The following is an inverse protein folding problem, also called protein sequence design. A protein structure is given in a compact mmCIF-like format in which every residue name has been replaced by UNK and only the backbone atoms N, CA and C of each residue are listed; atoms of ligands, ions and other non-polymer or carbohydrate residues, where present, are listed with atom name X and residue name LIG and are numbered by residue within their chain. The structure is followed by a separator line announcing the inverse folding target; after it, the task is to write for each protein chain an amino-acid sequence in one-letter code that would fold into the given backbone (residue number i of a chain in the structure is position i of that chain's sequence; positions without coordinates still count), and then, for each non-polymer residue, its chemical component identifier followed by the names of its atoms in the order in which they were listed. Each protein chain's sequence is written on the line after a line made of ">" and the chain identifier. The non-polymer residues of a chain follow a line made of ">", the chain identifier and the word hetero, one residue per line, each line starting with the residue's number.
data_IF_794364464091
#
_entry.id   IF_794364464091
#
_cell.length_a   1.000
_cell.length_b   1.000
_cell.length_c   1.000
_cell.angle_alpha   90.00
_cell.angle_beta   90.00
_cell.angle_gamma   90.00
#
_symmetry.space_group_name_H-M   'P 1'
#
loop_
_entity.id
_entity.type
_entity.pdbx_description
1 polymer ?
#
# COMPACT_ATOMS: atom_id res chain seq x y z
N UNK A 1 -5.66 -17.88 1.25
CA UNK A 1 -6.36 -17.08 0.32
C UNK A 1 -7.79 -17.38 1.06
N UNK A 2 -8.60 -16.34 2.04
CA UNK A 2 -10.21 -16.02 1.80
C UNK A 2 -11.12 -15.82 0.29
N UNK A 3 -11.57 -16.76 0.29
CA UNK A 3 -12.49 -16.95 -1.05
C UNK A 3 -13.93 -16.50 -0.36
N UNK A 4 -14.00 -15.33 -1.07
CA UNK A 4 -15.18 -14.40 -1.27
C UNK A 4 -16.13 -15.50 -2.65
N UNK A 5 -17.80 -14.93 -2.48
CA UNK A 5 -18.60 -15.43 -2.62
C UNK A 5 -18.74 -14.86 -4.90
N UNK A 6 -17.84 -13.39 -4.56
CA UNK A 6 -17.55 -12.72 -5.50
C UNK A 6 -15.81 -12.01 -6.05
N UNK A 7 -14.85 -12.65 -5.57
CA UNK A 7 -13.78 -12.25 -5.18
C UNK A 7 -12.62 -12.97 -4.54
N UNK A 8 -11.41 -12.57 -5.07
CA UNK A 8 -10.45 -13.41 -4.06
C UNK A 8 -9.78 -11.93 -3.31
N UNK A 9 -9.55 -12.28 -1.96
CA UNK A 9 -8.87 -11.89 -1.00
C UNK A 9 -7.29 -12.27 -1.01
N UNK A 10 -6.22 -11.34 -1.58
CA UNK A 10 -4.83 -11.68 -1.28
C UNK A 10 -4.58 -11.45 0.23
N UNK A 11 -4.37 -12.80 0.65
CA UNK A 11 -3.40 -12.15 2.32
C UNK A 11 -1.98 -12.78 2.40
N UNK A 12 -1.37 -11.93 3.84
CA UNK A 12 -0.08 -12.50 3.85
C UNK A 12 0.00 -13.71 4.78
N UNK A 13 0.54 -14.42 4.97
CA UNK A 13 0.68 -16.07 5.79
C UNK A 13 1.69 -15.41 7.32
N UNK A 14 2.39 -14.34 7.53
CA UNK A 14 2.69 -13.71 8.43
C UNK A 14 1.79 -13.21 8.96
N UNK A 15 0.58 -12.28 8.40
CA UNK A 15 -0.23 -11.30 9.37
C UNK A 15 -1.26 -12.40 9.74
N UNK A 16 -1.61 -13.54 8.76
CA UNK A 16 -2.48 -14.46 9.34
C UNK A 16 -2.20 -14.73 10.41
N UNK A 17 -1.46 -15.09 11.20
CA UNK A 17 -0.53 -15.28 12.45
C UNK A 17 -0.69 -14.19 13.42
N UNK A 18 -1.31 -13.52 13.03
CA UNK A 18 -1.74 -11.95 14.45
C UNK A 18 -2.69 -12.58 14.76
N UNK A 19 -3.14 -12.71 15.91
CA UNK A 19 -4.71 -13.37 16.32
C UNK A 19 -5.89 -12.13 16.03
N UNK A 20 -5.34 -10.88 16.22
CA UNK A 20 -6.21 -9.53 16.56
C UNK A 20 -6.23 -9.22 14.91
N UNK A 21 -5.40 -9.35 14.12
CA UNK A 21 -5.09 -8.18 12.74
C UNK A 21 -6.09 -8.86 11.51
N UNK A 22 -6.74 -8.18 11.00
CA UNK A 22 -7.72 -8.47 9.87
C UNK A 22 -7.07 -7.65 8.53
N UNK A 23 -6.47 -8.54 7.42
CA UNK A 23 -5.83 -7.80 6.01
C UNK A 23 -6.13 -8.21 4.99
N UNK A 24 -6.23 -7.44 4.08
CA UNK A 24 -6.18 -8.47 2.67
C UNK A 24 -6.14 -7.20 1.33
N UNK A 25 -5.69 -7.70 0.76
CA UNK A 25 -5.54 -7.11 -0.86
C UNK A 25 -7.00 -7.58 -1.99
N UNK A 26 -7.80 -7.16 -2.25
CA UNK A 26 -9.04 -7.33 -2.80
C UNK A 26 -8.45 -7.68 -4.29
N UNK A 27 -9.33 -8.16 -5.07
CA UNK A 27 -8.89 -8.48 -6.78
C UNK A 27 -9.98 -7.34 -7.46
N UNK A 28 -9.74 -7.66 -8.33
CA UNK A 28 -10.56 -7.00 -9.51
C UNK A 28 -12.54 -7.50 -9.57
N UNK A 29 -13.01 -8.47 -8.82
CA UNK A 29 -14.11 -8.68 -8.69
C UNK A 29 -14.88 -8.33 -7.36
N UNK A 30 -13.74 -6.99 -6.62
CA UNK A 30 -14.48 -6.91 -4.80
C UNK A 30 -14.48 -5.45 -5.16
N UNK A 31 -15.86 -5.34 -4.14
CA UNK A 31 -16.41 -3.54 -4.88
C UNK A 31 -16.47 -2.87 -3.39
N UNK A 32 -16.64 -1.73 -3.40
CA UNK A 32 -16.60 -1.41 -2.06
C UNK A 32 -17.96 -1.58 -1.66
N UNK A 33 -19.25 -1.77 -1.88
CA UNK A 33 -20.12 -2.86 -1.64
C UNK A 33 -20.08 -4.04 -1.04
N UNK A 34 -19.32 -4.71 -1.53
CA UNK A 34 -18.47 -6.01 -0.89
C UNK A 34 -17.86 -6.23 0.19
N UNK A 35 -17.50 -5.19 0.63
CA UNK A 35 -16.64 -4.76 1.76
C UNK A 35 -17.80 -4.29 2.87
N UNK A 36 -18.41 -2.94 2.66
CA UNK A 36 -19.74 -3.62 3.62
C UNK A 36 -20.94 -4.60 3.72
N UNK A 37 -20.57 -5.32 3.38
CA UNK A 37 -21.57 -6.43 3.54
C UNK A 37 -20.92 -7.93 3.97
N UNK A 38 -19.52 -8.08 4.17
CA UNK A 38 -18.75 -9.12 4.62
C UNK A 38 -19.13 -8.95 6.03
N UNK A 39 -20.16 -10.11 6.68
CA UNK A 39 -20.54 -10.46 7.72
C UNK A 39 -19.18 -10.94 8.54
N UNK A 40 -18.33 -11.51 7.88
CA UNK A 40 -16.94 -12.05 8.85
C UNK A 40 -16.04 -10.74 9.10
N UNK A 41 -16.23 -9.56 8.49
CA UNK A 41 -15.80 -8.22 9.08
C UNK A 41 -16.56 -7.51 9.90
N UNK A 42 -18.44 -7.80 10.35
CA UNK A 42 -19.19 -7.33 11.00
C UNK A 42 -18.32 -6.31 12.48
N UNK A 43 -19.09 -5.23 12.29
CA UNK A 43 -18.47 -4.42 13.34
C UNK A 43 -17.10 -3.56 13.27
N UNK A 44 -16.11 -3.65 12.05
CA UNK A 44 -15.38 -2.62 11.43
C UNK A 44 -16.24 -1.76 10.40
N UNK A 45 -15.52 -0.55 10.91
CA UNK A 45 -15.67 0.57 9.80
C UNK A 45 -15.08 0.95 9.31
N UNK A 46 -15.06 1.12 8.19
CA UNK A 46 -13.78 1.42 6.94
C UNK A 46 -13.48 2.61 6.92
N UNK A 47 -12.46 3.45 6.54
CA UNK A 47 -11.79 4.59 6.34
C UNK A 47 -10.93 4.93 5.07
N UNK A 48 -11.83 5.26 4.34
CA UNK A 48 -11.57 5.85 2.65
C UNK A 48 -11.12 7.15 2.94
N UNK A 49 -9.95 7.77 2.57
CA UNK A 49 -9.32 9.02 1.99
C UNK A 49 -9.46 9.10 0.87
N UNK A 50 -9.54 10.74 0.09
CA UNK A 50 -9.81 10.98 -1.13
C UNK A 50 -8.42 11.07 -1.18
N UNK A 51 -7.75 10.06 -1.82
CA UNK A 51 -6.04 9.92 -1.93
C UNK A 51 -5.83 10.62 -3.27
N UNK A 52 -4.64 11.84 -3.01
CA UNK A 52 -4.26 12.62 -3.64
C UNK A 52 -2.72 12.37 -4.29
N UNK A 53 -1.79 11.42 -4.15
CA UNK A 53 -0.88 11.24 -4.71
C UNK A 53 0.26 11.94 -3.43
N UNK A 54 -0.33 12.45 -2.31
CA UNK A 54 0.06 13.51 -1.78
C UNK A 54 1.77 12.04 -0.58
N UNK A 55 2.32 12.67 0.39
CA UNK A 55 2.76 12.28 1.87
C UNK A 55 2.43 12.67 2.98
N UNK A 56 1.06 12.87 2.92
CA UNK A 56 0.64 13.41 3.75
C UNK A 56 -0.15 11.99 4.92
N UNK A 57 0.31 11.92 6.00
CA UNK A 57 -0.44 11.13 7.10
C UNK A 57 -1.60 11.48 7.85
N UNK A 58 -2.22 10.36 8.08
CA UNK A 58 -3.56 10.80 9.21
C UNK A 58 -3.61 9.83 10.18
N UNK A 59 -3.16 10.08 11.30
CA UNK A 59 -3.30 9.27 12.55
C UNK A 59 -4.97 9.38 13.50
N UNK A 60 -5.73 8.39 13.52
CA UNK A 60 -6.85 7.70 13.61
C UNK A 60 -6.84 7.65 15.49
N UNK A 61 -7.21 8.26 16.37
CA UNK A 61 -8.26 7.86 17.58
C UNK A 61 -9.28 7.57 17.23
N UNK A 62 -10.29 7.77 16.52
CA UNK A 62 -11.14 7.65 16.16
C UNK A 62 -11.80 7.95 14.99
N UNK A 63 -13.06 7.02 14.58
CA UNK A 63 -13.35 7.17 12.77
C UNK A 63 -13.56 9.07 12.62
N UNK A 64 -12.87 9.57 11.69
CA UNK A 64 -12.93 10.89 11.29
C UNK A 64 -14.88 11.35 10.74
N UNK A 65 -14.41 12.66 10.97
CA UNK A 65 -16.13 13.16 10.92
C UNK A 65 -16.24 13.35 9.43
N UNK A 66 -15.14 14.26 9.20
CA UNK A 66 -14.90 13.89 7.63
C UNK A 66 -14.10 13.51 6.36
N UNK A 67 -14.13 13.24 5.69
CA UNK A 67 -13.74 12.65 4.82
C UNK A 67 -12.07 12.95 4.79
N UNK A 68 -10.88 12.63 4.49
CA UNK A 68 -9.72 13.26 4.76
C UNK A 68 -9.23 13.35 3.43
N UNK A 69 -7.97 13.82 3.40
CA UNK A 69 -7.20 14.41 2.12
C UNK A 69 -5.95 13.59 2.47
N UNK A 70 -5.61 12.82 1.71
CA UNK A 70 -4.06 12.26 2.26
C UNK A 70 -3.71 11.00 1.40
N UNK A 71 -2.56 10.29 1.52
CA UNK A 71 -2.31 8.96 1.20
C UNK A 71 -1.77 8.04 1.96
N UNK A 72 -2.05 8.07 3.41
CA UNK A 72 -2.05 7.46 4.36
C UNK A 72 -2.10 7.72 5.93
N UNK A 73 -2.40 6.29 6.81
CA UNK A 73 -3.06 5.89 7.76
C UNK A 73 -2.80 5.26 8.70
N UNK A 74 -2.73 5.83 10.08
CA UNK A 74 -2.37 5.02 10.96
C UNK A 74 -3.29 4.85 12.26
N UNK A 75 -3.33 3.62 12.68
CA UNK A 75 -4.17 4.06 13.94
C UNK A 75 -3.85 2.51 15.29
N UNK A 76 -4.28 2.94 16.34
CA UNK A 76 -3.89 1.87 17.68
C UNK A 76 -5.29 1.73 17.81
N UNK A 77 -6.53 1.87 16.89
CA UNK A 77 -7.96 1.89 17.77
C UNK A 77 -8.41 0.69 17.45
N UNK A 78 -8.85 -0.26 17.63
CA UNK A 78 -9.91 -1.73 17.36
C UNK A 78 -10.86 -1.04 16.41
N UNK A 79 -11.73 -2.06 15.62
CA UNK A 79 -13.29 -1.59 14.83
C UNK A 79 -12.67 -0.85 13.29
N UNK A 80 -11.29 -0.32 13.13
CA UNK A 80 -11.17 0.59 11.93
C UNK A 80 -10.91 -0.43 10.84
N UNK A 81 -11.34 -0.35 10.07
CA UNK A 81 -9.93 -0.28 9.00
C UNK A 81 -9.88 0.91 7.65
N UNK A 82 -8.18 0.50 8.21
CA UNK A 82 -7.71 1.52 6.80
C UNK A 82 -7.39 0.75 5.88
N UNK A 83 -8.01 1.63 5.10
CA UNK A 83 -8.50 1.34 3.56
C UNK A 83 -7.96 1.90 2.55
N UNK A 84 -7.46 1.86 1.45
CA UNK A 84 -6.33 1.92 0.66
C UNK A 84 -6.99 1.70 -0.57
N UNK A 85 -6.92 2.88 -2.01
CA UNK A 85 -7.40 2.20 -3.07
C UNK A 85 -6.59 2.35 -4.26
N UNK A 86 -6.42 1.70 -4.91
CA UNK A 86 -5.56 1.31 -6.20
C UNK A 86 -6.09 1.15 -7.70
N UNK A 87 -5.31 1.33 -8.55
CA UNK A 87 -5.04 0.38 -9.70
C UNK A 87 -4.13 0.71 -10.33
N UNK A 88 -2.76 -0.15 -10.19
CA UNK A 88 -1.49 -0.15 -10.16
C UNK A 88 -0.53 0.66 -9.74
N UNK A 89 -0.69 1.44 -8.69
CA UNK A 89 -0.25 2.60 -7.66
C UNK A 89 0.19 1.26 -6.56
N UNK A 90 1.02 0.78 -5.55
CA UNK A 90 1.86 0.46 -4.58
C UNK A 90 0.71 0.48 -2.93
N UNK A 91 -0.20 -0.24 -2.94
CA UNK A 91 -0.75 -0.06 -1.73
C UNK A 91 0.22 -1.18 -0.64
N UNK A 92 0.44 -0.36 0.61
CA UNK A 92 1.38 -0.92 1.61
C UNK A 92 0.71 -1.03 2.98
N UNK A 93 0.73 -2.39 3.60
CA UNK A 93 0.56 -2.64 4.95
C UNK A 93 1.06 -2.57 5.99
N UNK A 94 0.86 -1.70 7.17
CA UNK A 94 1.87 -1.82 8.08
C UNK A 94 1.16 -2.51 9.60
N UNK A 95 2.10 -3.36 9.90
CA UNK A 95 1.58 -3.87 11.61
C UNK A 95 3.12 -3.79 12.87
N UNK A 96 2.93 -2.71 13.27
CA UNK A 96 3.39 -3.35 15.04
C UNK A 96 2.68 -4.27 16.01
N UNK A 97 3.58 -5.52 16.18
CA UNK A 97 2.67 -6.39 16.91
C UNK A 97 2.66 -6.17 18.87
N UNK A 98 3.86 -5.14 18.73
CA UNK A 98 4.40 -4.75 20.19
C UNK A 98 3.64 -3.90 20.65
N UNK A 99 3.08 -2.98 19.65
CA UNK A 99 2.39 -1.98 20.12
C UNK A 99 1.11 -1.77 19.93
N UNK A 100 0.65 -2.67 19.00
CA UNK A 100 -0.97 -3.21 18.46
C UNK A 100 -1.53 -1.63 17.83
N UNK A 101 0.04 -1.47 16.54
CA UNK A 101 -0.41 0.01 15.98
C UNK A 101 -0.28 -0.57 14.39
N UNK A 102 -1.44 0.05 13.28
CA UNK A 102 -0.93 -0.27 12.27
C UNK A 102 -1.38 0.93 11.52
N UNK A 103 -0.80 0.61 9.91
CA UNK A 103 -0.78 1.53 8.88
C UNK A 103 -1.25 0.92 7.43
N UNK A 104 -1.72 1.78 6.98
CA UNK A 104 -2.19 1.38 5.68
C UNK A 104 -1.62 3.49 4.83
N UNK A 105 -0.24 2.86 3.19
CA UNK A 105 -0.58 3.62 2.60
C UNK A 105 -0.67 3.41 1.27
N UNK A 106 -0.91 4.56 0.00
CA UNK A 106 -1.05 4.50 -0.90
C UNK A 106 0.48 5.16 -1.34
N UNK A 107 1.48 4.11 -2.18
CA UNK A 107 2.78 4.39 -2.70
C UNK A 107 2.65 4.33 -4.26
N UNK A 108 1.83 5.73 -4.34
CA UNK A 108 1.91 5.41 -6.03
C UNK A 108 3.39 6.70 -6.55
N UNK A 109 3.53 6.36 -7.50
CA UNK A 109 4.81 7.28 -7.68
C UNK A 109 5.29 8.78 -7.01
N UNK A 110 4.38 9.71 -6.72
CA UNK A 110 4.33 11.00 -6.60
C UNK A 110 4.65 11.18 -4.96
N UNK A 111 3.59 10.08 -4.40
CA UNK A 111 3.82 9.71 -2.69
C UNK A 111 5.30 8.77 -2.43
N UNK A 112 5.46 8.24 -3.19
CA UNK A 112 7.27 7.52 -3.58
C UNK A 112 8.22 8.67 -3.59
N UNK A 113 8.20 9.66 -4.51
CA UNK A 113 9.07 10.48 -4.40
C UNK A 113 9.30 11.29 -3.30
N UNK A 114 8.12 11.67 -2.82
CA UNK A 114 7.81 12.06 -1.75
C UNK A 114 8.48 11.15 -0.11
N UNK A 115 8.71 10.00 0.03
CA UNK A 115 9.23 9.27 0.94
C UNK A 115 8.29 8.75 1.95
N UNK A 116 6.70 9.23 1.28
CA UNK A 116 5.82 8.46 2.24
C UNK A 116 6.07 7.56 3.39
N UNK A 117 6.67 6.36 2.88
CA UNK A 117 6.49 5.01 3.86
C UNK A 117 7.92 5.19 5.11
N UNK A 118 8.87 6.34 4.53
CA UNK A 118 9.49 6.44 5.78
C UNK A 118 8.89 7.55 6.66
N UNK A 119 8.09 8.67 6.10
CA UNK A 119 7.18 9.22 7.18
C UNK A 119 6.53 8.43 7.99
N UNK A 120 5.60 7.94 7.54
CA UNK A 120 4.90 6.32 7.83
C UNK A 120 5.83 5.84 9.27
N UNK A 121 6.66 5.41 8.49
CA UNK A 121 7.70 4.79 9.94
C UNK A 121 8.05 5.31 11.16
N UNK A 122 8.34 6.63 10.42
CA UNK A 122 9.19 7.91 11.68
C UNK A 122 7.81 8.11 12.40
N UNK A 123 6.62 8.77 11.75
CA UNK A 123 5.49 8.55 12.47
C UNK A 123 5.10 7.42 13.65
N UNK A 124 5.22 6.32 13.10
CA UNK A 124 5.40 4.90 14.33
C UNK A 124 6.17 4.97 15.62
N UNK A 125 7.76 5.22 15.11
CA UNK A 125 8.91 5.27 16.26
C UNK A 125 8.47 6.15 16.64
N UNK A 126 8.01 7.56 16.60
CA UNK A 126 8.22 8.68 17.08
C UNK A 126 7.11 9.21 18.23
N UNK A 127 5.90 8.14 17.72
CA UNK A 127 4.35 8.71 18.73
C UNK A 127 4.03 7.40 19.53
N UNK A 128 4.43 6.02 18.64
CA UNK A 128 4.03 5.16 19.32
C UNK A 128 5.55 4.19 20.25
N UNK A 129 6.21 4.67 19.74
CA UNK A 129 7.55 4.17 20.15
C UNK A 129 7.85 2.67 19.61
N UNK A 130 7.35 2.62 18.36
CA UNK A 130 7.37 1.41 17.26
C UNK A 130 9.37 1.24 17.48
N UNK A 131 9.35 0.03 17.52
CA UNK A 131 11.48 -0.60 16.92
C UNK A 131 10.93 -0.84 15.40
N UNK A 132 11.25 0.28 14.37
CA UNK A 132 11.36 -0.36 12.77
C UNK A 132 12.04 -1.89 12.62
N UNK A 133 12.74 -1.88 13.12
CA UNK A 133 13.52 -3.48 13.27
C UNK A 133 12.42 -4.86 13.30
N UNK A 134 11.26 -4.38 14.29
CA UNK A 134 10.56 -5.71 14.01
C UNK A 134 8.68 -5.16 13.48
N UNK A 135 9.16 -3.45 12.85
CA UNK A 135 7.56 -3.62 12.18
C UNK A 135 7.27 -4.66 10.89
N UNK A 136 6.29 -5.44 10.77
CA UNK A 136 5.51 -6.21 9.64
C UNK A 136 5.27 -5.32 8.46
N UNK A 137 6.00 -5.23 7.35
CA UNK A 137 5.34 -4.65 5.90
C UNK A 137 5.31 -5.56 4.60
N UNK A 138 3.55 -5.21 4.20
CA UNK A 138 3.45 -5.91 3.18
C UNK A 138 2.68 -5.35 2.23
N UNK A 139 3.76 -5.58 0.65
CA UNK A 139 3.57 -4.87 -0.15
C UNK A 139 2.29 -5.64 -1.48
N UNK A 140 1.34 -5.04 -1.25
CA UNK A 140 0.95 -5.57 -2.13
C UNK A 140 0.37 -5.45 -3.64
N UNK A 141 -0.64 -6.32 -4.88
CA UNK A 141 0.08 -5.98 -5.89
C UNK A 141 -0.19 -5.04 -6.59
N UNK A 142 1.05 -4.32 -7.20
CA UNK A 142 1.39 -3.42 -8.10
C UNK A 142 1.53 -3.14 -9.48
N UNK A 143 1.45 -2.62 -10.36
CA UNK A 143 2.29 -2.24 -11.89
C UNK A 143 3.40 -2.70 -11.77
N UNK A 144 4.42 -3.82 -12.41
CA UNK A 144 5.27 -4.18 -12.37
C UNK A 144 6.84 -3.15 -13.19
N UNK A 145 7.71 -3.68 -13.08
CA UNK A 145 9.13 -3.16 -13.55
C UNK A 145 8.94 -2.72 -15.35
N UNK A 146 8.45 -3.68 -15.76
CA UNK A 146 8.24 -4.29 -16.82
C UNK A 146 7.39 -3.71 -17.82
N UNK A 147 6.40 -3.20 -16.67
CA UNK A 147 4.97 -2.31 -17.45
C UNK A 147 5.00 -0.88 -17.03
N UNK A 148 5.87 -0.04 -16.27
CA UNK A 148 5.76 0.93 -15.78
C UNK A 148 6.49 1.94 -16.27
N UNK A 149 6.26 1.97 -17.74
CA UNK A 149 6.83 2.99 -18.33
C UNK A 149 6.99 4.73 -17.71
N UNK A 150 7.60 5.35 -17.79
CA UNK A 150 7.83 6.88 -17.44
C UNK A 150 9.15 7.79 -17.99
N UNK A 151 8.79 8.71 -18.39
CA UNK A 151 9.54 9.40 -19.02
C UNK A 151 10.99 10.50 -18.51
N UNK A 152 11.71 10.60 -18.71
CA UNK A 152 13.22 11.17 -18.64
C UNK A 152 12.88 11.96 -17.11
N UNK A 153 12.09 12.82 -17.22
CA UNK A 153 11.68 14.27 -15.93
C UNK A 153 11.65 13.04 -14.56
N UNK A 154 10.84 12.17 -15.19
CA UNK A 154 10.76 11.06 -13.66
C UNK A 154 11.71 10.47 -13.24
N UNK A 155 12.50 9.90 -14.35
CA UNK A 155 13.97 9.32 -14.05
C UNK A 155 15.26 10.62 -12.94
N UNK A 156 15.45 11.82 -14.02
CA UNK A 156 15.71 12.82 -12.89
C UNK A 156 15.17 13.33 -11.56
N UNK A 157 14.08 13.26 -11.24
CA UNK A 157 13.51 13.57 -9.97
C UNK A 157 13.67 12.72 -9.13
N UNK A 158 13.74 10.89 -9.49
CA UNK A 158 14.03 10.43 -8.67
C UNK A 158 15.51 10.22 -8.52
N UNK A 159 16.39 10.70 -9.00
CA UNK A 159 18.20 10.65 -9.03
C UNK A 159 17.99 11.69 -8.24
N UNK A 160 17.55 13.17 -8.15
CA UNK A 160 17.15 14.09 -7.66
C UNK A 160 17.13 13.94 -5.74
N UNK A 161 15.84 12.79 -5.76
CA UNK A 161 15.59 12.47 -4.60
C UNK A 161 16.83 11.53 -3.69
N UNK A 162 17.47 11.40 -4.27
CA UNK A 162 18.57 10.27 -4.25
C UNK A 162 18.00 8.77 -4.18
N UNK A 163 17.62 8.13 -4.74
CA UNK A 163 16.76 7.33 -5.04
C UNK A 163 17.95 6.23 -5.88
N UNK A 164 18.39 5.12 -5.51
CA UNK A 164 19.34 4.13 -5.98
C UNK A 164 19.00 3.93 -7.61
N UNK A 165 20.29 4.38 -8.90
CA UNK A 165 19.69 3.87 -10.05
C UNK A 165 19.20 2.39 -10.86
N UNK A 166 19.18 1.42 -9.16
CA UNK A 166 18.28 -0.10 -9.84
C UNK A 166 16.79 0.20 -9.59
N UNK A 167 16.14 1.52 -9.34
CA UNK A 167 14.69 1.61 -8.97
C UNK A 167 14.48 2.10 -10.57
N UNK A 168 15.02 2.67 -11.45
CA UNK A 168 14.47 2.83 -12.92
C UNK A 168 15.93 2.60 -13.86
N UNK A 169 15.05 1.65 -15.00
CA UNK A 169 15.79 1.04 -16.04
C UNK A 169 15.57 1.79 -17.24
N UNK A 170 16.60 1.89 -18.37
CA UNK A 170 16.83 2.06 -19.40
C UNK A 170 14.98 1.13 -20.55
N UNK A 171 14.76 1.69 -20.49
CA UNK A 171 14.04 1.05 -21.75
C UNK A 171 14.68 0.58 -23.01
N UNK A 172 15.09 -0.54 -23.28
CA UNK A 172 16.25 -0.37 -24.59
C UNK A 172 15.12 -0.53 -26.20
N UNK A 173 14.09 -0.53 -25.51
CA UNK A 173 12.53 -0.72 -26.82
C UNK A 173 12.65 0.46 -27.66
N UNK A 174 12.40 1.74 -26.64
CA UNK A 174 12.16 2.88 -26.80
C UNK A 174 13.06 4.13 -26.15
N UNK A 175 13.19 4.99 -26.66
CA UNK A 175 14.16 5.80 -26.53
C UNK A 175 13.86 6.51 -25.50
N UNK A 176 14.67 7.20 -24.51
CA UNK A 176 14.38 8.23 -23.29
C UNK A 176 13.15 7.94 -22.66
N UNK A 177 12.66 6.50 -22.73
CA UNK A 177 11.64 5.83 -21.84
C UNK A 177 12.60 4.95 -20.76
N UNK A 178 11.72 5.05 -19.53
CA UNK A 178 12.37 4.47 -18.26
C UNK A 178 11.60 3.33 -17.80
N UNK A 179 11.94 2.20 -17.56
CA UNK A 179 11.04 1.47 -16.61
C UNK A 179 11.18 1.52 -14.96
N UNK A 180 9.94 2.01 -14.40
CA UNK A 180 10.32 2.56 -12.50
C UNK A 180 9.66 1.02 -12.08
N UNK A 181 10.94 0.62 -11.18
CA UNK A 181 9.92 -0.08 -9.91
C UNK A 181 9.86 0.55 -8.55
N UNK A 182 8.37 0.32 -8.87
CA UNK A 182 7.88 0.79 -7.44
C UNK A 182 7.96 0.33 -6.03
N UNK A 183 8.33 -1.10 -6.35
CA UNK A 183 8.68 -2.15 -5.32
C UNK A 183 9.32 -2.05 -4.57
N UNK A 184 10.74 -1.83 -5.48
CA UNK A 184 11.99 -1.75 -5.09
C UNK A 184 12.14 -0.53 -4.49
N UNK A 185 11.47 0.83 -5.18
CA UNK A 185 11.61 2.52 -4.60
C UNK A 185 11.46 2.17 -3.40
N UNK A 186 10.29 1.35 -3.31
CA UNK A 186 9.38 1.75 -1.94
C UNK A 186 10.35 0.25 -0.95
N UNK A 187 10.96 -0.22 -0.99
CA UNK A 187 11.93 -1.37 0.10
C UNK A 187 12.82 -0.48 0.41
N UNK A 188 13.45 -0.49 -0.55
CA UNK A 188 14.72 0.49 -0.18
C UNK A 188 13.98 2.32 0.73
N UNK A 189 12.84 2.34 1.14
CA UNK A 189 12.52 3.47 2.07
C UNK A 189 12.64 2.80 2.91
N UNK A 190 11.65 1.56 3.39
CA UNK A 190 11.85 0.84 4.65
C UNK A 190 13.22 0.17 4.77
N UNK A 191 14.22 -0.11 4.20
CA UNK A 191 14.93 -0.20 4.29
C UNK A 191 16.09 0.70 4.85
N UNK A 192 16.41 2.36 4.27
CA UNK A 192 16.69 3.18 5.16
C UNK A 192 15.68 3.69 6.36
N UNK A 193 14.53 3.49 6.90
CA UNK A 193 13.96 3.71 8.03
C UNK A 193 14.34 2.42 8.82
N UNK A 194 15.07 1.51 8.80
CA UNK A 194 15.34 1.22 9.41
C UNK A 194 14.20 -0.54 9.46
N UNK A 195 13.63 -0.62 8.76
CA UNK A 195 12.67 -2.23 8.53
C UNK A 195 13.90 -3.37 8.15
N UNK A 196 13.65 -4.49 8.79
CA UNK A 196 14.46 -5.14 8.48
C UNK A 196 14.21 -5.79 7.05
N UNK A 197 14.90 -6.42 6.01
CA UNK A 197 14.30 -7.19 4.93
C UNK A 197 13.34 -8.04 5.06
N UNK A 198 13.62 -9.03 6.11
CA UNK A 198 12.75 -10.40 6.05
C UNK A 198 11.53 -10.10 6.53
N UNK A 199 11.15 -8.93 7.24
CA UNK A 199 9.81 -8.44 7.81
C UNK A 199 9.19 -7.86 6.67
N UNK A 200 9.58 -7.86 4.95
CA UNK A 200 8.84 -7.11 4.23
C UNK A 200 8.63 -8.58 3.02
N UNK A 201 7.19 -8.62 3.06
CA UNK A 201 6.51 -9.14 2.20
C UNK A 201 5.98 -8.79 1.10
N UNK A 202 5.91 -9.79 0.35
CA UNK A 202 5.04 -9.00 -1.39
C UNK A 202 4.60 -9.64 -2.00
N UNK A 203 3.87 -9.51 -3.28
CA UNK A 203 3.16 -9.97 -4.03
C UNK A 203 3.46 -9.39 -5.24
N UNK A 204 4.31 -10.69 -5.49
CA UNK A 204 4.75 -10.56 -7.30
C UNK A 204 3.95 -10.61 -8.20
N UNK A 205 3.06 -9.88 -8.22
CA UNK A 205 1.94 -9.52 -9.08
C UNK A 205 1.97 -8.32 -9.85
N UNK A 206 1.93 -7.97 -11.07
CA UNK A 206 1.65 -7.05 -11.96
C UNK A 206 0.32 -6.95 -12.20
N UNK A 207 -0.11 -5.32 -11.84
CA UNK A 207 -1.81 -5.46 -11.74
C UNK A 207 -2.08 -5.26 -13.54
N UNK A 208 -1.21 -4.65 -14.00
CA UNK A 208 -1.34 -4.62 -15.57
C UNK A 208 -1.33 -5.78 -16.41
N UNK A 209 -0.15 -7.11 -15.91
CA UNK A 209 -0.24 -8.52 -16.49
C UNK A 209 -1.65 -9.63 -15.93
N UNK A 210 -1.81 -9.25 -15.08
CA UNK A 210 -3.01 -10.15 -14.49
C UNK A 210 -4.06 -9.83 -14.66
N UNK A 211 -5.21 -10.48 -15.68
CA UNK A 211 -6.34 -9.87 -15.66
C UNK A 211 -7.52 -10.14 -14.59
N UNK A 212 -7.16 -10.83 -13.18
CA UNK A 212 -7.79 -10.91 -12.06
C UNK A 212 -7.41 -9.06 -11.02
N UNK A 213 -6.74 -8.42 -11.55
CA UNK A 213 -6.02 -7.29 -11.15
C UNK A 213 -6.72 -6.22 -12.07
N UNK A 214 -7.15 -5.22 -11.09
CA UNK A 214 -7.58 -3.99 -11.76
C UNK A 214 -6.15 -2.90 -12.42
N UNK A 215 -5.82 -2.53 -13.57
CA UNK A 215 -4.85 -1.83 -14.32
C UNK A 215 -5.44 -0.47 -14.59
N UNK A 216 -5.10 0.44 -14.44
CA UNK A 216 -4.93 1.79 -14.81
C UNK A 216 -4.62 2.34 -16.03
N UNK A 217 -3.11 1.56 -16.31
CA UNK A 217 -2.58 1.39 -16.90
C UNK A 217 -3.02 0.96 -18.28
N UNK A 218 -3.27 -0.34 -18.55
CA UNK A 218 -4.17 -1.11 -18.97
C UNK A 218 -5.62 -0.93 -19.65
N UNK A 219 -6.26 -0.57 -18.78
CA UNK A 219 -7.69 -0.46 -18.80
C UNK A 219 -8.04 0.81 -18.78
N UNK A 220 -8.08 2.24 -18.64
CA UNK A 220 -7.40 3.25 -18.42
C UNK A 220 -9.04 3.83 -17.81
N UNK A 221 -9.88 2.76 -17.46
CA UNK A 221 -11.08 2.96 -16.05
C UNK A 221 -10.70 3.91 -15.53
N UNK A 222 -11.00 5.00 -15.20
CA UNK A 222 -10.76 6.14 -14.13
C UNK A 222 -11.46 5.82 -13.03
N UNK A 223 -12.78 4.84 -13.17
CA UNK A 223 -13.89 4.61 -11.47
C UNK A 223 -13.29 3.40 -10.45
N UNK A 224 -12.85 1.96 -11.32
CA UNK A 224 -13.00 0.97 -10.59
C UNK A 224 -11.32 1.17 -10.29
N UNK A 225 -11.14 0.77 -8.93
CA UNK A 225 -10.27 0.58 -7.27
C UNK A 225 -10.43 -1.21 -7.22
N UNK A 226 -9.38 -1.49 -7.23
CA UNK A 226 -9.02 -2.57 -5.86
C UNK A 226 -8.83 -2.05 -4.50
N UNK A 227 -9.24 -2.82 -3.23
CA UNK A 227 -8.91 -2.32 -2.00
C UNK A 227 -8.01 -3.22 -1.36
N UNK A 228 -6.85 -2.36 -0.50
CA UNK A 228 -6.04 -3.23 0.34
C UNK A 228 -6.97 -2.33 1.96
N UNK A 229 -6.78 -3.33 2.60
CA UNK A 229 -7.33 -2.74 4.13
C UNK A 229 -6.52 -3.38 5.22
N UNK A 230 -6.21 -3.02 6.09
CA UNK A 230 -5.94 -3.46 7.51
C UNK A 230 -6.76 -2.87 8.54
N UNK A 231 -6.82 -3.64 9.62
CA UNK A 231 -7.46 -3.52 11.07
C UNK A 231 -7.19 -4.10 12.56
N UNK A 232 -7.49 -3.67 13.00
CA UNK A 232 -7.56 -5.00 14.52
C UNK A 232 -8.85 -5.18 15.43
N UNK A 233 -9.40 -6.28 15.47
CA UNK A 233 -10.51 -6.96 16.56
C UNK A 233 -10.13 -6.21 17.67
N UNK A 234 -11.37 -5.48 17.93
CA UNK A 234 -11.33 -5.75 19.75
C UNK A 234 -11.13 -6.88 20.51
#
# INVERSE_FOLDING_TARGET
>A
MMNTAKGRVLTIPRFERVPWLVHGFGTAGWSEEDFAKNEEWGGFRPVIMDQVHSDSVHRLERPPERKLRGDALITGQPGLFLTIKTADCLPVLVVDEDRRVIAAAHCGRRGTLKRILERVVHDLRERDGSDPAKLLVALGPCIGPDCYEVGPEVREAFKEAGFPPGVLHLRTSTPEKYLLDLREANRGQLDQAGVKRENIFSFDACTHCRSDLLSYRRDKIKKKRMFAFIGMKG
#
